data_IF_862662187446
#
_entry.id   IF_862662187446
#
_cell.length_a   1.000
_cell.length_b   1.000
_cell.length_c   1.000
_cell.angle_alpha   90.00
_cell.angle_beta   90.00
_cell.angle_gamma   90.00
#
_symmetry.space_group_name_H-M   'P 1'
#
loop_
_entity.id
_entity.type
_entity.pdbx_description
1 polymer ?
#
# COMPACT_ATOMS: atom_id res chain seq x y z
N UNK A 1 -17.95 17.99 24.25
CA UNK A 1 -17.76 16.31 23.87
C UNK A 1 -17.21 15.96 23.06
N UNK A 2 -16.58 15.03 23.37
CA UNK A 2 -15.11 14.93 22.80
C UNK A 2 -15.67 13.90 21.28
N UNK A 3 -16.98 13.30 21.05
CA UNK A 3 -17.43 12.69 19.78
C UNK A 3 -18.52 13.64 19.52
N UNK A 4 -17.69 14.91 18.36
CA UNK A 4 -19.10 15.22 17.98
C UNK A 4 -19.33 14.88 16.71
N UNK A 5 -20.77 14.50 16.20
CA UNK A 5 -21.22 13.31 15.48
C UNK A 5 -20.95 14.67 13.79
N UNK A 6 -21.00 15.91 14.05
CA UNK A 6 -20.79 16.73 12.96
C UNK A 6 -19.08 16.37 12.23
N UNK A 7 -18.36 16.07 13.29
CA UNK A 7 -16.98 16.39 12.77
C UNK A 7 -16.67 14.88 11.75
N UNK A 8 -16.82 13.86 11.97
CA UNK A 8 -17.11 12.43 11.06
C UNK A 8 -16.63 12.62 9.55
N UNK A 9 -17.23 14.11 8.57
CA UNK A 9 -16.89 14.02 7.21
C UNK A 9 -15.47 15.14 7.21
N UNK A 10 -15.12 15.75 8.65
CA UNK A 10 -14.00 16.08 8.64
C UNK A 10 -12.67 15.41 8.57
N UNK A 11 -13.14 14.03 9.61
CA UNK A 11 -12.17 13.05 10.02
C UNK A 11 -12.18 12.32 8.46
N UNK A 12 -12.99 12.09 8.17
CA UNK A 12 -13.20 11.25 6.51
C UNK A 12 -11.91 11.90 6.06
N UNK A 13 -12.24 13.02 5.62
CA UNK A 13 -10.88 14.16 4.53
C UNK A 13 -10.44 14.06 5.17
N UNK A 14 -9.43 14.24 6.13
CA UNK A 14 -8.26 13.89 7.06
C UNK A 14 -7.90 12.88 6.44
N UNK A 15 -8.32 11.69 6.60
CA UNK A 15 -7.84 10.58 6.55
C UNK A 15 -7.79 10.31 4.51
N UNK A 16 -8.50 10.67 3.97
CA UNK A 16 -8.46 10.76 2.88
C UNK A 16 -7.07 11.24 2.26
N UNK A 17 -6.93 12.65 2.71
CA UNK A 17 -5.82 13.50 2.23
C UNK A 17 -4.57 13.04 2.68
N UNK A 18 -4.30 11.81 4.14
CA UNK A 18 -3.25 11.63 4.67
C UNK A 18 -2.99 10.85 3.62
N UNK A 19 -3.90 9.80 3.17
CA UNK A 19 -3.83 8.34 1.83
C UNK A 19 -2.92 9.22 0.69
N UNK A 20 -3.64 10.00 0.38
CA UNK A 20 -2.81 10.85 -0.87
C UNK A 20 -1.69 11.13 -1.07
N UNK A 21 -1.25 11.87 0.56
CA UNK A 21 -0.31 12.43 0.79
C UNK A 21 1.12 11.10 0.86
N UNK A 22 0.50 9.72 1.60
CA UNK A 22 1.60 8.69 1.56
C UNK A 22 1.35 8.32 0.40
N UNK A 23 0.46 7.78 -1.06
CA UNK A 23 0.93 7.69 -2.36
C UNK A 23 1.63 8.43 -3.16
N UNK A 24 1.85 9.92 -3.01
CA UNK A 24 2.18 10.67 -3.65
C UNK A 24 3.94 10.56 -3.09
N UNK A 25 4.01 10.44 -1.94
CA UNK A 25 5.31 10.54 -0.82
C UNK A 25 6.03 8.89 -1.65
N UNK A 26 5.28 8.04 -1.31
CA UNK A 26 6.17 6.70 -2.03
C UNK A 26 6.17 6.50 -3.76
N UNK A 27 5.38 6.84 -4.38
CA UNK A 27 5.48 7.28 -5.68
C UNK A 27 6.55 7.82 -6.17
N UNK A 28 6.74 8.76 -5.67
CA UNK A 28 7.58 9.96 -5.53
C UNK A 28 9.18 9.41 -5.69
N UNK A 29 9.17 8.71 -4.33
CA UNK A 29 11.08 8.06 -3.75
C UNK A 29 11.05 6.93 -4.74
N UNK A 30 10.08 6.00 -5.32
CA UNK A 30 10.30 5.06 -5.95
C UNK A 30 10.71 5.31 -7.40
N UNK A 31 10.65 6.44 -7.77
CA UNK A 31 10.71 6.65 -9.61
C UNK A 31 11.92 6.29 -9.91
N UNK A 32 13.04 5.91 -9.38
CA UNK A 32 14.16 5.35 -9.82
C UNK A 32 14.18 3.78 -9.98
N UNK A 33 12.95 3.32 -9.58
CA UNK A 33 12.72 1.59 -9.62
C UNK A 33 11.84 1.35 -10.78
N UNK A 34 11.35 2.35 -11.31
CA UNK A 34 9.98 2.00 -12.66
C UNK A 34 10.38 1.20 -13.45
N UNK A 35 11.13 0.71 -13.77
CA UNK A 35 11.53 -0.18 -14.85
C UNK A 35 11.49 -1.76 -14.27
N UNK A 36 10.66 -1.81 -13.51
CA UNK A 36 10.49 -3.38 -13.32
C UNK A 36 9.17 -4.23 -14.34
N UNK A 37 9.30 -5.56 -14.05
CA UNK A 37 7.94 -6.49 -14.24
C UNK A 37 7.25 -6.99 -14.27
N UNK A 38 7.00 -6.67 -12.39
CA UNK A 38 6.10 -6.51 -12.16
C UNK A 38 6.04 -5.92 -9.92
N UNK A 39 5.27 -5.64 -9.56
CA UNK A 39 4.89 -5.01 -8.55
C UNK A 39 4.22 -5.92 -7.55
N UNK A 40 4.70 -6.34 -5.98
CA UNK A 40 4.20 -6.50 -5.29
C UNK A 40 3.84 -5.75 -4.07
N UNK A 41 2.88 -5.67 -3.34
CA UNK A 41 2.31 -4.82 -2.46
C UNK A 41 2.26 -6.03 -0.81
N UNK A 42 3.01 -5.48 -0.11
CA UNK A 42 3.15 -5.99 1.12
C UNK A 42 2.99 -5.02 2.31
N UNK A 43 2.95 -5.54 3.44
CA UNK A 43 2.45 -4.71 4.85
C UNK A 43 1.18 -4.49 5.04
N UNK A 44 0.94 -3.54 5.85
CA UNK A 44 -0.56 -3.29 6.33
C UNK A 44 -1.11 -2.12 5.60
N UNK A 45 -0.08 -0.92 5.18
CA UNK A 45 -0.28 0.28 4.16
C UNK A 45 -0.56 -0.46 2.89
N UNK A 46 -0.64 -1.72 2.42
CA UNK A 46 -0.82 -2.18 0.70
C UNK A 46 -1.80 -1.65 0.22
N UNK A 47 -2.92 -1.90 0.89
CA UNK A 47 -3.78 -1.18 0.75
C UNK A 47 -4.73 -0.01 0.28
N UNK A 48 -3.78 1.23 1.28
CA UNK A 48 -4.04 2.45 1.19
C UNK A 48 -3.36 3.23 0.18
N UNK A 49 -2.03 2.70 -0.93
CA UNK A 49 -1.63 3.03 -1.39
C UNK A 49 -1.28 1.88 -3.09
N UNK A 50 -2.22 0.88 -3.38
CA UNK A 50 -2.44 0.23 -4.29
C UNK A 50 -2.87 0.75 -5.52
N UNK A 51 -4.13 1.91 -5.43
CA UNK A 51 -4.11 2.63 -6.63
C UNK A 51 -3.13 3.47 -6.83
N UNK A 52 -2.53 4.48 -6.16
CA UNK A 52 -1.45 5.25 -6.61
C UNK A 52 -0.17 4.69 -7.22
N UNK A 53 0.30 3.60 -6.64
CA UNK A 53 1.15 2.20 -7.12
C UNK A 53 0.22 2.07 -8.84
N UNK A 54 -0.91 2.00 -9.28
CA UNK A 54 -1.26 1.33 -10.38
C UNK A 54 -1.80 2.32 -11.29
N UNK A 55 -1.75 3.64 -10.71
CA UNK A 55 -1.53 4.55 -11.70
C UNK A 55 0.10 5.01 -11.63
N UNK A 56 0.84 4.99 -10.66
CA UNK A 56 2.39 5.37 -11.29
C UNK A 56 3.46 4.52 -12.42
N UNK A 57 3.05 3.02 -12.51
CA UNK A 57 3.43 1.90 -12.99
C UNK A 57 2.43 1.78 -14.23
N UNK A 58 2.83 1.61 -15.58
CA UNK A 58 2.42 1.76 -16.52
C UNK A 58 2.71 -0.24 -16.79
N UNK A 59 2.13 -0.72 -16.08
CA UNK A 59 2.21 -2.47 -16.17
C UNK A 59 0.86 -2.84 -16.26
N UNK A 60 0.66 -4.25 -16.72
CA UNK A 60 -0.55 -4.67 -16.92
C UNK A 60 -1.35 -4.76 -15.35
N UNK A 61 -2.79 -5.22 -15.36
CA UNK A 61 -3.36 -5.03 -13.71
C UNK A 61 -2.73 -6.39 -13.20
N UNK A 62 -2.61 -7.49 -13.89
CA UNK A 62 -2.21 -8.84 -13.23
C UNK A 62 -0.50 -8.33 -13.02
N UNK A 63 0.51 -7.61 -13.24
CA UNK A 63 1.86 -7.44 -12.67
C UNK A 63 1.64 -6.31 -11.64
N UNK A 64 0.31 -5.73 -10.85
CA UNK A 64 0.23 -5.18 -9.45
C UNK A 64 -0.56 -6.35 -8.60
N UNK A 65 0.28 -6.85 -7.75
CA UNK A 65 -1.19 -7.87 -6.67
C UNK A 65 -0.18 -7.54 -5.34
N UNK A 66 -1.48 -7.13 -4.71
CA UNK A 66 -1.35 -7.13 -3.10
C UNK A 66 -1.42 -8.46 -2.73
N UNK A 67 -0.03 -8.57 -1.91
CA UNK A 67 -0.11 -10.24 -1.37
C UNK A 67 -1.21 -10.48 0.00
N UNK A 68 -1.76 -11.51 -0.49
CA UNK A 68 -3.07 -11.81 0.50
C UNK A 68 -1.87 -11.86 2.12
N UNK A 69 -2.90 -11.12 2.79
CA UNK A 69 -2.52 -10.89 4.28
C UNK A 69 -1.59 -10.18 4.12
N UNK A 70 -1.19 -8.91 3.54
CA UNK A 70 -0.24 -8.47 3.04
C UNK A 70 0.96 -7.96 4.21
N UNK A 71 0.16 -7.31 5.66
CA UNK A 71 0.46 -7.36 7.09
C UNK A 71 1.42 -8.60 7.41
N UNK A 72 1.09 -10.10 7.21
CA UNK A 72 1.82 -10.92 7.55
C UNK A 72 3.09 -11.46 6.72
N UNK A 73 2.76 -10.93 5.42
CA UNK A 73 3.48 -11.28 4.30
C UNK A 73 4.98 -11.71 4.69
N UNK A 74 5.67 -10.77 5.35
CA UNK A 74 6.99 -10.94 5.84
C UNK A 74 7.65 -12.16 6.53
N UNK A 75 6.13 -12.16 7.45
CA UNK A 75 6.78 -13.23 8.71
C UNK A 75 6.51 -14.32 8.42
N UNK A 76 5.43 -14.44 7.76
CA UNK A 76 4.67 -15.69 6.69
C UNK A 76 6.03 -16.22 5.87
N UNK A 77 6.49 -15.62 5.35
CA UNK A 77 7.92 -15.94 4.14
C UNK A 77 8.60 -16.47 5.20
N UNK A 78 9.65 -15.59 6.32
CA UNK A 78 10.42 -15.86 6.99
C UNK A 78 10.21 -17.24 7.74
N UNK A 79 8.49 -17.83 8.52
CA UNK A 79 8.46 -19.02 8.94
C UNK A 79 8.56 -20.04 7.89
N UNK A 80 8.39 -19.81 6.58
CA UNK A 80 8.29 -20.70 5.13
C UNK A 80 9.90 -21.51 5.18
N UNK A 81 10.49 -19.94 5.39
CA UNK A 81 12.01 -20.75 4.72
C UNK A 81 12.74 -21.01 5.88
N UNK A 82 12.29 -21.02 7.28
CA UNK A 82 13.02 -21.42 8.13
C UNK A 82 12.84 -22.88 8.08
N UNK A 83 11.30 -23.26 7.79
CA UNK A 83 10.83 -24.79 7.62
C UNK A 83 11.43 -25.60 6.51
N UNK A 84 12.18 -24.72 5.61
CA UNK A 84 12.50 -25.69 4.81
C UNK A 84 14.21 -26.10 4.64
N UNK A 85 15.09 -25.40 5.48
CA UNK A 85 16.34 -25.67 6.36
C UNK A 85 15.71 -27.42 7.80
#
# INVERSE_FOLDING_TARGET
MINDAGKIDEVRNKITEAITSLGARVTSELTAFRNVNRVFLVGGGASLIEEAIRQAWPLAPDRIEVIGDPQMALAREIALYNKED
#
